data_IF_888814654819
#
_entry.id   IF_888814654819
#
_cell.length_a   1.000
_cell.length_b   1.000
_cell.length_c   1.000
_cell.angle_alpha   90.00
_cell.angle_beta   90.00
_cell.angle_gamma   90.00
#
_symmetry.space_group_name_H-M   'P 1'
#
loop_
_entity.id
_entity.type
_entity.pdbx_description
1 polymer ?
#
# COMPACT_ATOMS: atom_id res chain seq x y z
N UNK A 1 -18.89 -1.55 -15.93
CA UNK A 1 -18.47 -2.59 -16.05
C UNK A 1 -17.36 -2.36 -14.09
N UNK A 2 -17.77 -3.12 -13.64
CA UNK A 2 -16.65 -3.35 -12.33
C UNK A 2 -15.50 -3.34 -13.02
N UNK A 3 -14.50 -3.60 -12.20
CA UNK A 3 -12.87 -3.62 -13.09
C UNK A 3 -12.85 -4.71 -11.63
N UNK A 4 -13.02 -5.79 -12.69
CA UNK A 4 -12.82 -7.44 -12.10
C UNK A 4 -10.64 -7.49 -11.48
N UNK A 5 -10.81 -7.24 -10.14
CA UNK A 5 -9.99 -7.71 -9.42
C UNK A 5 -9.09 -8.59 -9.44
N UNK A 6 -7.75 -9.08 -10.13
CA UNK A 6 -7.21 -10.23 -10.10
C UNK A 6 -6.35 -10.43 -8.72
N UNK A 7 -6.53 -12.02 -8.32
CA UNK A 7 -5.60 -11.89 -7.34
C UNK A 7 -4.81 -13.00 -7.32
N UNK A 8 -3.63 -12.78 -8.14
CA UNK A 8 -2.88 -13.70 -8.72
C UNK A 8 -1.79 -14.37 -6.91
N UNK A 9 -1.07 -15.87 -7.42
CA UNK A 9 -0.22 -16.13 -6.54
C UNK A 9 1.20 -14.85 -6.25
N UNK A 10 1.48 -14.39 -5.23
CA UNK A 10 2.45 -13.89 -4.34
C UNK A 10 3.55 -14.24 -3.80
N UNK A 11 4.61 -14.11 -4.03
CA UNK A 11 5.79 -14.89 -3.68
C UNK A 11 6.73 -13.66 -3.16
N UNK A 12 7.49 -13.69 -2.00
CA UNK A 12 8.39 -12.74 -1.45
C UNK A 12 9.36 -13.82 -1.65
N UNK A 13 10.40 -12.81 -2.37
CA UNK A 13 11.94 -12.50 -2.57
C UNK A 13 12.60 -12.08 -2.32
N UNK A 14 13.73 -12.57 -1.38
CA UNK A 14 15.08 -11.41 -1.17
C UNK A 14 16.44 -11.61 -2.39
N UNK A 15 16.13 -10.12 -2.91
CA UNK A 15 17.40 -9.51 -3.58
C UNK A 15 18.21 -9.08 -2.83
N UNK A 16 19.87 -9.79 -3.66
CA UNK A 16 20.95 -8.97 -3.16
C UNK A 16 21.36 -8.11 -3.82
N UNK A 17 21.21 -6.51 -4.09
CA UNK A 17 21.62 -5.98 -5.30
C UNK A 17 23.25 -5.82 -4.70
N UNK A 18 24.63 -5.57 -5.84
CA UNK A 18 25.30 -5.23 -5.37
C UNK A 18 25.55 -3.77 -5.41
N UNK A 19 24.75 -2.99 -5.51
CA UNK A 19 24.59 -1.11 -5.32
C UNK A 19 23.19 -0.91 -4.55
N UNK A 20 22.39 -1.95 -4.48
CA UNK A 20 21.01 -1.02 -3.71
C UNK A 20 21.16 -1.88 -2.42
N UNK A 21 21.72 -2.70 -1.58
CA UNK A 21 21.52 -3.03 -0.36
C UNK A 21 20.55 -4.60 -0.88
N UNK A 22 20.52 -5.39 0.38
CA UNK A 22 19.25 -6.11 0.37
C UNK A 22 18.28 -5.40 -0.22
N UNK A 23 16.79 -5.91 -0.36
CA UNK A 23 15.43 -5.76 -0.85
C UNK A 23 14.60 -6.81 -0.61
N UNK A 24 14.10 -6.67 -0.26
CA UNK A 24 12.68 -7.41 -0.39
C UNK A 24 11.70 -7.09 -1.02
N UNK A 25 11.42 -8.25 -2.29
CA UNK A 25 10.16 -7.99 -3.08
C UNK A 25 9.14 -8.82 -3.14
N UNK A 26 8.22 -8.03 -3.65
CA UNK A 26 6.65 -8.74 -3.58
C UNK A 26 6.26 -9.07 -4.78
N UNK A 27 6.52 -10.24 -5.33
CA UNK A 27 6.47 -10.50 -6.56
C UNK A 27 5.32 -11.86 -7.20
N UNK A 28 5.00 -11.61 -8.56
CA UNK A 28 4.15 -12.27 -8.81
C UNK A 28 3.90 -12.57 -10.47
N UNK A 29 3.38 -13.78 -10.74
CA UNK A 29 3.78 -13.87 -12.34
C UNK A 29 1.99 -14.13 -12.83
N UNK A 30 2.13 -13.37 -14.10
CA UNK A 30 1.73 -12.92 -14.96
C UNK A 30 1.30 -12.67 -16.18
N UNK A 31 0.21 -13.45 -17.17
CA UNK A 31 0.71 -13.38 -18.33
C UNK A 31 2.23 -14.14 -18.66
N UNK A 32 2.51 -15.14 -18.41
CA UNK A 32 4.02 -15.74 -18.20
C UNK A 32 4.84 -14.83 -18.15
N UNK A 33 4.83 -13.69 -17.11
CA UNK A 33 6.15 -12.80 -16.82
C UNK A 33 6.28 -12.76 -15.21
N UNK A 34 7.00 -12.36 -15.16
CA UNK A 34 8.09 -12.24 -13.48
C UNK A 34 7.40 -10.70 -13.71
N UNK A 35 6.70 -10.27 -12.45
CA UNK A 35 6.18 -9.03 -12.36
C UNK A 35 6.82 -8.39 -10.55
N UNK A 36 7.87 -7.35 -10.29
CA UNK A 36 7.47 -6.99 -9.04
C UNK A 36 6.61 -5.94 -8.69
N UNK A 37 5.69 -6.51 -7.90
CA UNK A 37 4.17 -5.30 -7.45
C UNK A 37 4.44 -4.84 -6.73
N UNK A 38 5.85 -4.69 -5.67
CA UNK A 38 5.94 -3.80 -4.59
C UNK A 38 7.67 -4.04 -4.16
N UNK A 39 8.07 -3.29 -3.25
CA UNK A 39 9.65 -3.51 -2.92
C UNK A 39 9.82 -2.67 -1.63
N UNK A 40 10.86 -3.53 -0.56
CA UNK A 40 11.15 -3.04 0.24
C UNK A 40 12.24 -2.77 0.22
N UNK A 41 12.94 -1.61 0.35
CA UNK A 41 14.14 -0.96 0.48
C UNK A 41 14.76 -0.32 1.69
N UNK A 42 15.94 -0.01 2.34
CA UNK A 42 16.49 0.72 3.15
C UNK A 42 17.37 2.36 2.19
N UNK A 43 16.90 3.42 2.89
CA UNK A 43 17.27 5.01 2.57
C UNK A 43 18.96 4.78 2.75
N UNK A 44 20.10 4.93 2.00
CA UNK A 44 20.87 4.88 1.98
C UNK A 44 21.42 6.17 2.62
N UNK A 45 21.00 6.83 3.21
CA UNK A 45 21.40 8.60 4.43
C UNK A 45 21.63 7.80 5.38
N UNK A 46 20.42 7.21 5.88
CA UNK A 46 19.69 6.88 6.84
C UNK A 46 19.26 5.59 7.51
N UNK A 47 18.91 4.78 6.48
CA UNK A 47 18.30 3.36 6.46
C UNK A 47 17.19 3.08 7.06
N UNK A 48 16.73 4.24 6.92
CA UNK A 48 15.18 4.57 7.11
C UNK A 48 14.44 3.39 5.90
N UNK A 49 13.41 2.46 6.47
CA UNK A 49 13.14 1.37 5.57
C UNK A 49 11.51 2.35 4.55
N UNK A 50 12.02 1.61 3.54
CA UNK A 50 10.88 2.61 2.66
C UNK A 50 9.66 1.43 1.27
N UNK A 51 8.35 1.66 1.64
CA UNK A 51 7.94 0.62 0.85
C UNK A 51 7.79 1.21 -0.66
N UNK A 52 8.23 0.71 -1.42
CA UNK A 52 8.13 1.28 -2.98
C UNK A 52 7.03 0.50 -3.87
N UNK A 53 6.02 1.45 -4.52
CA UNK A 53 4.87 1.25 -5.68
C UNK A 53 5.16 1.58 -6.72
N UNK A 54 4.56 0.91 -7.77
CA UNK A 54 4.54 1.58 -9.15
C UNK A 54 3.25 2.37 -9.34
N UNK A 55 3.23 3.72 -9.52
CA UNK A 55 2.12 4.27 -10.05
C UNK A 55 1.99 5.07 -11.35
N UNK A 56 1.49 4.23 -12.27
CA UNK A 56 1.66 4.38 -13.60
C UNK A 56 3.43 4.21 -13.70
N UNK A 57 4.12 4.72 -14.52
CA UNK A 57 5.59 4.76 -14.91
C UNK A 57 6.34 5.50 -13.72
N UNK A 58 5.84 5.86 -12.57
CA UNK A 58 6.71 6.18 -11.83
C UNK A 58 6.74 5.41 -10.27
N UNK A 59 8.21 5.37 -9.77
CA UNK A 59 7.94 4.27 -8.29
C UNK A 59 7.60 5.65 -7.09
N UNK A 60 6.80 5.15 -6.35
CA UNK A 60 6.62 5.64 -5.20
C UNK A 60 6.75 5.37 -4.29
N UNK A 61 7.41 6.13 -2.81
CA UNK A 61 7.96 5.39 -2.04
C UNK A 61 7.46 5.78 -0.86
N UNK A 62 6.66 4.76 0.45
CA UNK A 62 5.84 5.18 1.18
C UNK A 62 6.40 4.50 2.67
N UNK A 63 7.01 5.43 3.63
CA UNK A 63 7.36 4.94 4.89
C UNK A 63 7.00 3.64 5.39
N UNK A 64 7.83 2.47 5.51
CA UNK A 64 7.06 1.56 5.92
C UNK A 64 6.20 1.28 7.49
N UNK A 65 6.73 2.19 8.18
CA UNK A 65 5.95 2.23 9.34
C UNK A 65 4.35 2.96 9.15
N UNK A 66 4.15 3.42 8.43
CA UNK A 66 2.70 4.23 7.65
C UNK A 66 1.64 2.63 7.48
N UNK A 67 2.66 2.12 6.45
CA UNK A 67 2.12 1.17 5.54
C UNK A 67 1.83 -0.03 6.46
N UNK A 68 3.10 -0.26 7.62
CA UNK A 68 2.45 -1.46 8.80
C UNK A 68 1.47 -0.77 9.39
N UNK A 69 0.86 0.23 9.88
CA UNK A 69 -0.07 0.88 10.69
C UNK A 69 -1.30 0.68 9.23
N UNK A 70 -1.34 1.09 8.43
CA UNK A 70 -2.49 1.41 7.43
C UNK A 70 -2.88 -0.82 7.55
N UNK A 71 -1.56 -1.31 7.37
CA UNK A 71 -2.45 -3.09 7.44
C UNK A 71 -2.99 -3.27 8.34
N UNK A 72 -2.80 -3.49 10.15
CA UNK A 72 -3.33 -3.01 11.24
C UNK A 72 -4.70 -2.61 11.30
N UNK A 73 -4.81 -1.53 10.83
CA UNK A 73 -6.21 -1.08 10.75
C UNK A 73 -6.67 -0.88 10.07
N UNK A 74 -6.57 -1.92 9.15
CA UNK A 74 -7.42 -2.60 7.86
C UNK A 74 -7.92 -3.71 8.30
N UNK A 75 -6.92 -4.83 9.38
CA UNK A 75 -7.45 -5.89 9.82
C UNK A 75 -8.59 -5.55 10.88
N UNK A 76 -8.72 -4.57 11.38
CA UNK A 76 -9.61 -4.32 12.38
C UNK A 76 -11.28 -3.43 11.40
N UNK A 77 -10.58 -2.47 10.65
CA UNK A 77 -11.60 -1.45 9.97
C UNK A 77 -12.26 -2.21 8.54
N UNK A 78 -11.45 -2.42 8.03
CA UNK A 78 -11.73 -2.55 6.62
C UNK A 78 -13.05 -3.92 6.44
N UNK A 79 -14.08 -3.32 5.93
CA UNK A 79 -15.31 -4.77 5.90
C UNK A 79 -16.23 -3.90 4.51
N UNK A 80 -16.58 -5.54 4.10
CA UNK A 80 -17.27 -5.11 2.97
C UNK A 80 -18.66 -4.28 3.01
N UNK A 81 -19.19 -3.39 2.05
CA UNK A 81 -20.68 -3.07 1.96
C UNK A 81 -21.48 -3.95 2.40
N UNK A 82 -21.74 -4.77 2.00
CA UNK A 82 -22.53 -6.14 2.50
C UNK A 82 -22.41 -6.48 4.15
N UNK A 83 -20.90 -6.46 4.79
CA UNK A 83 -20.67 -6.49 6.01
C UNK A 83 -21.66 -5.30 6.94
N UNK A 84 -21.31 -3.97 6.35
CA UNK A 84 -21.97 -3.12 7.13
C UNK A 84 -23.55 -2.63 7.10
N UNK A 85 -23.76 -2.75 5.90
CA UNK A 85 -25.45 -3.11 5.59
C UNK A 85 -26.21 -3.74 6.75
N UNK A 86 -25.44 -5.14 7.19
CA UNK A 86 -25.33 -6.16 8.30
C UNK A 86 -25.81 -5.70 9.49
N UNK A 87 -24.83 -4.98 9.82
CA UNK A 87 -24.25 -4.03 11.13
C UNK A 87 -25.67 -2.88 11.48
N UNK A 88 -26.62 -2.60 10.24
CA UNK A 88 -27.55 -1.84 10.77
C UNK A 88 -27.22 -0.34 10.97
N UNK A 89 -25.56 0.26 10.60
CA UNK A 89 -25.14 1.73 10.63
C UNK A 89 -24.70 1.95 9.75
N UNK A 90 -24.56 2.42 8.32
CA UNK A 90 -24.15 3.02 7.24
C UNK A 90 -24.41 4.28 7.64
N UNK A 91 -23.54 5.47 7.87
CA UNK A 91 -23.81 7.00 7.90
C UNK A 91 -22.38 6.95 6.52
N UNK A 92 -23.29 7.68 5.70
CA UNK A 92 -22.29 7.10 4.22
C UNK A 92 -21.19 8.67 4.96
N UNK A 93 -19.89 8.71 5.02
CA UNK A 93 -19.14 9.18 5.61
C UNK A 93 -17.89 9.24 5.91
N UNK A 94 -16.80 9.96 5.06
CA UNK A 94 -15.11 9.67 5.31
C UNK A 94 -14.71 9.07 6.28
N UNK A 95 -14.47 8.57 6.78
CA UNK A 95 -13.97 7.27 7.82
C UNK A 95 -13.14 8.27 8.82
N UNK A 96 -12.61 8.02 9.62
CA UNK A 96 -11.84 9.01 10.93
C UNK A 96 -10.80 9.37 10.40
N UNK A 97 -10.21 8.11 10.15
CA UNK A 97 -8.93 7.98 9.29
C UNK A 97 -8.63 9.44 8.10
N UNK A 98 -9.46 9.28 7.55
CA UNK A 98 -9.52 10.01 5.97
C UNK A 98 -9.86 11.03 6.14
N UNK A 99 -11.20 11.67 7.67
CA UNK A 99 -11.12 13.00 8.26
C UNK A 99 -9.40 13.61 8.75
N UNK A 100 -8.59 12.66 9.37
CA UNK A 100 -7.77 12.49 10.00
C UNK A 100 -6.43 13.51 8.81
N UNK A 101 -6.42 12.51 7.51
CA UNK A 101 -5.45 12.90 6.52
C UNK A 101 -5.80 14.14 5.91
N UNK A 102 -7.38 14.24 5.46
CA UNK A 102 -7.47 15.93 5.05
C UNK A 102 -7.25 16.74 5.97
N UNK A 103 -7.08 16.78 7.07
CA UNK A 103 -6.73 17.90 7.76
C UNK A 103 -5.36 17.94 8.13
N UNK A 104 -4.62 16.95 7.56
CA UNK A 104 -3.08 17.63 7.15
C UNK A 104 -2.72 18.17 6.43
N UNK A 105 -3.67 18.01 5.94
CA UNK A 105 -3.91 19.20 3.99
C UNK A 105 -3.47 21.25 4.77
N UNK A 106 -2.39 21.86 4.66
CA UNK A 106 -3.11 22.84 4.91
C UNK A 106 -3.15 23.73 3.60
N UNK A 107 -4.07 24.35 3.23
CA UNK A 107 -4.41 24.99 1.91
C UNK A 107 -3.42 25.77 1.90
N UNK A 108 -3.06 25.51 0.43
CA UNK A 108 -2.10 26.90 0.32
C UNK A 108 -3.05 27.92 -0.03
N UNK A 109 -3.17 28.37 0.46
CA UNK A 109 -3.57 29.67 0.33
C UNK A 109 -2.97 30.68 -0.75
N UNK A 110 -3.66 31.15 -1.74
CA UNK A 110 -3.82 32.65 -2.39
C UNK A 110 -2.59 33.18 -2.41
#
# INVERSE_FOLDING_TARGET
MGKSAIRPKVEILHLSTVSEGRQLELNSVFGNMSHALATIIADDADESLWFEVYVGDQAVQLPLEIVREALALAQEHVHSEAWYEQQGAYEPGLSAAARALAKREPGHGT
#
